data_IF_904761484821
#
_entry.id   IF_904761484821
#
_cell.length_a   1.000
_cell.length_b   1.000
_cell.length_c   1.000
_cell.angle_alpha   90.00
_cell.angle_beta   90.00
_cell.angle_gamma   90.00
#
_symmetry.space_group_name_H-M   'P 1'
#
loop_
_entity.id
_entity.type
_entity.pdbx_description
1 polymer ?
#
# COMPACT_ATOMS: atom_id res chain seq x y z
N UNK A 1 -7.62 -13.62 5.21
CA UNK A 1 -6.17 -14.56 5.57
C UNK A 1 -5.34 -12.93 5.99
N UNK A 2 -4.65 -13.11 6.88
CA UNK A 2 -3.77 -11.87 7.75
C UNK A 2 -2.38 -11.21 6.41
N UNK A 3 -2.17 -9.95 6.29
CA UNK A 3 -1.32 -9.65 5.76
C UNK A 3 -0.49 -9.45 6.83
N UNK A 4 0.86 -9.23 6.11
CA UNK A 4 2.42 -8.59 6.56
C UNK A 4 3.03 -7.65 6.14
N UNK A 5 3.54 -6.69 6.83
CA UNK A 5 4.01 -5.63 6.55
C UNK A 5 5.33 -5.35 7.40
N UNK A 6 6.41 -6.25 6.49
CA UNK A 6 7.75 -6.40 7.62
C UNK A 6 7.09 -7.41 8.56
N UNK A 7 7.71 -6.97 9.73
CA UNK A 7 7.34 -7.50 10.53
C UNK A 7 5.51 -7.40 11.63
N UNK A 8 5.33 -6.88 11.16
CA UNK A 8 4.29 -6.17 11.46
C UNK A 8 2.81 -7.20 10.84
N UNK A 9 1.87 -7.44 11.26
CA UNK A 9 0.92 -8.61 11.27
C UNK A 9 -0.11 -8.24 11.64
N UNK A 10 -1.35 -8.18 10.75
CA UNK A 10 -2.65 -7.50 10.90
C UNK A 10 -3.34 -8.63 11.59
N UNK A 11 -4.73 -7.93 12.51
CA UNK A 11 -5.36 -8.93 13.43
C UNK A 11 -6.55 -9.13 12.31
N UNK A 12 -7.16 -8.79 11.31
CA UNK A 12 -8.24 -9.58 10.44
C UNK A 12 -7.67 -8.90 8.72
N UNK A 13 -8.47 -9.86 8.00
CA UNK A 13 -7.94 -9.45 6.24
C UNK A 13 -8.48 -8.19 6.56
N UNK A 14 -7.58 -7.32 5.36
CA UNK A 14 -8.19 -5.98 5.08
C UNK A 14 -8.79 -5.94 3.97
N UNK A 15 -9.73 -4.95 4.06
CA UNK A 15 -10.35 -4.62 3.68
C UNK A 15 -10.11 -3.04 2.57
N UNK A 16 -10.73 -3.11 1.21
CA UNK A 16 -10.65 -2.02 -0.31
C UNK A 16 -9.10 -2.70 -0.39
N UNK A 17 -8.51 -3.14 -0.70
CA UNK A 17 -7.52 -3.43 -1.06
C UNK A 17 -7.36 -3.44 -2.81
N UNK A 18 -6.48 -2.39 -3.07
CA UNK A 18 -6.81 -1.73 -4.68
C UNK A 18 -4.79 -1.96 -4.72
N UNK A 19 -4.58 -2.19 -6.24
CA UNK A 19 -3.25 -2.66 -6.71
C UNK A 19 -3.53 -1.18 -7.75
N UNK A 20 -2.92 -0.43 -7.54
CA UNK A 20 -2.65 0.99 -9.01
C UNK A 20 -1.13 0.71 -9.48
N UNK A 21 -1.46 -0.09 -10.89
CA UNK A 21 -0.12 0.14 -11.64
C UNK A 21 0.16 1.19 -12.12
N UNK A 22 1.62 1.39 -11.99
CA UNK A 22 2.03 3.04 -12.97
C UNK A 22 2.08 2.75 -14.36
N UNK A 23 1.37 2.89 -15.26
CA UNK A 23 0.90 2.96 -16.65
C UNK A 23 1.36 4.29 -17.18
N UNK A 24 2.33 4.48 -17.75
CA UNK A 24 2.72 5.81 -18.38
C UNK A 24 2.31 5.96 -19.59
N UNK A 25 1.07 6.53 -20.17
CA UNK A 25 0.48 6.98 -21.65
C UNK A 25 0.15 8.31 -21.48
N UNK A 26 0.47 8.73 -22.61
CA UNK A 26 -0.02 10.35 -22.61
C UNK A 26 -0.50 10.61 -24.10
N UNK A 27 -1.52 11.17 -24.15
CA UNK A 27 -2.39 11.63 -25.25
C UNK A 27 -1.49 12.84 -26.09
N UNK A 28 -1.68 12.72 -27.41
CA UNK A 28 -0.86 13.66 -28.09
C UNK A 28 -1.91 14.00 -29.01
N UNK A 29 -1.82 15.23 -29.44
CA UNK A 29 -2.97 16.18 -30.21
C UNK A 29 -1.97 16.21 -31.37
N UNK A 30 -2.46 16.39 -32.70
CA UNK A 30 -1.95 16.14 -33.97
C UNK A 30 -2.84 16.88 -34.75
N UNK A 31 -2.57 17.74 -36.27
CA UNK A 31 -3.30 17.92 -36.86
C UNK A 31 -3.99 17.16 -37.70
N UNK A 32 -3.90 15.58 -37.21
CA UNK A 32 -5.32 14.87 -37.45
C UNK A 32 -6.37 13.99 -36.61
N UNK A 33 -5.79 14.15 -35.43
CA UNK A 33 -6.53 13.90 -34.39
C UNK A 33 -5.96 13.46 -32.92
N UNK A 34 -5.99 12.38 -32.61
CA UNK A 34 -5.32 12.07 -31.20
C UNK A 34 -4.40 10.87 -31.30
N UNK A 35 -2.97 10.97 -31.29
CA UNK A 35 -2.72 9.90 -31.21
C UNK A 35 -1.96 9.27 -29.61
N UNK A 36 -1.90 8.55 -29.40
CA UNK A 36 -1.52 7.24 -27.72
C UNK A 36 -0.11 7.33 -28.01
N UNK A 37 0.97 7.86 -27.02
CA UNK A 37 2.09 7.14 -26.71
C UNK A 37 2.08 6.20 -25.67
N UNK A 38 2.44 5.30 -25.26
CA UNK A 38 2.24 4.54 -24.51
C UNK A 38 4.06 4.01 -24.39
N UNK A 39 3.87 4.34 -23.05
CA UNK A 39 5.56 3.90 -22.78
C UNK A 39 5.58 2.49 -21.56
N UNK A 40 4.70 1.66 -21.86
CA UNK A 40 4.86 0.65 -20.64
C UNK A 40 4.21 1.21 -19.01
N UNK A 41 4.45 -0.22 -18.53
CA UNK A 41 4.46 -0.03 -17.38
C UNK A 41 6.01 0.09 -16.37
N UNK A 42 5.89 0.68 -15.52
CA UNK A 42 6.97 1.31 -14.38
C UNK A 42 6.17 0.70 -13.03
N UNK A 43 7.25 -0.53 -12.96
CA UNK A 43 7.13 -1.24 -11.69
C UNK A 43 7.37 -0.05 -10.33
N UNK A 44 8.27 0.54 -10.17
CA UNK A 44 8.79 1.39 -9.08
C UNK A 44 7.34 2.60 -9.12
N UNK A 45 6.57 2.61 -9.74
CA UNK A 45 5.07 3.52 -9.51
C UNK A 45 4.48 2.78 -8.89
N UNK A 46 4.07 1.37 -8.74
CA UNK A 46 3.35 0.45 -8.47
C UNK A 46 2.75 0.93 -6.85
N UNK A 47 1.44 1.10 -6.61
CA UNK A 47 0.96 1.48 -5.40
C UNK A 47 -0.26 0.44 -4.80
N UNK A 48 0.03 -0.09 -3.65
CA UNK A 48 -1.20 -1.07 -2.85
C UNK A 48 -1.77 -0.05 -2.42
N UNK A 49 -3.26 -0.17 -1.87
CA UNK A 49 -4.04 1.13 -1.30
C UNK A 49 -5.00 -0.16 -0.11
N UNK A 50 -4.76 -0.42 1.02
CA UNK A 50 -5.53 -1.18 1.85
C UNK A 50 -5.93 -0.32 3.40
N UNK A 51 -7.56 -0.90 3.86
CA UNK A 51 -7.39 -0.94 5.38
C UNK A 51 -7.09 -2.14 5.68
N UNK A 52 -6.41 -1.83 7.28
CA UNK A 52 -6.11 -2.83 7.63
C UNK A 52 -6.36 -2.67 9.44
N UNK A 53 -6.71 -3.57 10.16
CA UNK A 53 -7.07 -3.30 11.83
C UNK A 53 -5.48 -3.78 12.11
N UNK A 54 -4.92 -3.21 12.83
CA UNK A 54 -3.62 -3.69 13.96
C UNK A 54 -3.39 -3.92 15.57
N UNK A 55 -3.34 -4.47 16.03
CA UNK A 55 -2.94 -4.44 17.43
C UNK A 55 -1.91 -3.52 17.93
N UNK A 56 -2.07 -2.64 19.08
CA UNK A 56 -1.43 -1.34 18.97
C UNK A 56 -0.04 -1.88 18.91
N UNK A 57 0.90 -2.67 19.51
CA UNK A 57 1.98 -2.75 18.89
C UNK A 57 2.57 -3.20 17.96
N UNK A 58 1.79 -4.10 17.01
CA UNK A 58 1.84 -3.84 15.80
C UNK A 58 1.72 -2.80 14.60
N UNK A 59 0.68 -2.03 15.18
CA UNK A 59 0.88 -1.08 15.09
C UNK A 59 1.88 -0.21 14.75
N UNK A 60 2.66 0.01 15.43
CA UNK A 60 3.81 0.80 16.10
C UNK A 60 4.91 0.03 15.39
N UNK A 61 5.05 -1.04 14.60
CA UNK A 61 6.36 -1.56 14.17
C UNK A 61 6.11 -0.66 12.32
N UNK A 62 4.58 -0.79 11.60
CA UNK A 62 3.95 -0.10 10.57
C UNK A 62 4.21 1.29 11.06
N UNK A 63 3.98 2.32 12.11
CA UNK A 63 4.87 3.21 12.40
C UNK A 63 5.82 3.75 12.25
N UNK A 64 6.66 2.91 13.00
CA UNK A 64 8.16 2.85 12.71
C UNK A 64 8.87 2.59 11.16
N UNK A 65 8.09 1.92 10.50
CA UNK A 65 8.36 2.02 8.48
C UNK A 65 8.33 3.14 8.05
N UNK A 66 6.90 3.67 8.81
CA UNK A 66 6.69 5.26 7.86
C UNK A 66 7.47 5.97 8.52
N UNK A 67 7.92 5.75 9.27
CA UNK A 67 9.03 7.23 9.95
C UNK A 67 9.69 7.26 9.76
N UNK A 68 11.05 6.01 9.60
CA UNK A 68 12.26 5.63 9.28
C UNK A 68 12.19 5.97 7.72
N UNK A 69 11.03 5.42 6.59
CA UNK A 69 11.07 5.27 5.54
C UNK A 69 12.33 4.08 5.21
N UNK A 70 12.15 2.90 6.02
CA UNK A 70 12.41 1.56 5.81
C UNK A 70 11.86 1.00 4.77
N UNK A 71 11.96 0.30 3.79
CA UNK A 71 11.72 -0.28 2.99
C UNK A 71 11.55 -1.96 3.61
N UNK A 72 10.29 -2.55 3.46
CA UNK A 72 9.90 -3.85 3.95
C UNK A 72 9.07 -4.52 2.70
N UNK A 73 9.26 -5.79 3.26
CA UNK A 73 8.45 -6.83 2.40
C UNK A 73 6.68 -6.65 2.99
N UNK A 74 6.05 -6.90 1.63
CA UNK A 74 5.15 -6.72 2.10
C UNK A 74 4.42 -8.35 1.62
N UNK A 75 3.54 -8.84 2.13
CA UNK A 75 2.99 -9.81 2.01
C UNK A 75 1.53 -10.09 2.13
N UNK A 76 0.84 -10.27 1.06
CA UNK A 76 -0.75 -9.67 1.04
C UNK A 76 -1.26 -10.88 1.50
N UNK A 77 -2.92 -10.86 1.60
CA UNK A 77 -3.91 -11.94 1.93
C UNK A 77 -3.57 -13.24 1.13
N UNK A 78 -3.05 -13.17 -0.16
CA UNK A 78 -3.02 -14.39 -1.14
C UNK A 78 -1.97 -14.85 -1.00
N UNK A 79 -1.26 -14.26 -0.22
CA UNK A 79 0.46 -15.25 -0.03
C UNK A 79 1.41 -14.35 -1.01
N UNK A 80 0.96 -13.38 -1.76
CA UNK A 80 1.87 -12.90 -2.32
C UNK A 80 3.07 -11.75 -1.76
N UNK A 81 4.05 -12.21 -1.88
CA UNK A 81 5.42 -11.42 -1.66
C UNK A 81 5.83 -9.99 -2.47
N UNK A 82 5.32 -9.07 -1.49
CA UNK A 82 6.27 -7.87 -2.86
C UNK A 82 7.17 -7.53 -2.02
N UNK A 83 8.14 -7.53 -2.83
CA UNK A 83 10.08 -6.83 -2.14
C UNK A 83 10.16 -5.43 -2.19
N UNK A 84 10.71 -5.01 -1.16
CA UNK A 84 11.03 -3.81 -0.93
C UNK A 84 9.72 -2.40 -0.79
N UNK A 85 8.87 -2.63 -0.23
CA UNK A 85 8.20 -1.72 -0.37
C UNK A 85 7.94 -0.88 0.87
N UNK A 86 7.97 0.94 0.24
CA UNK A 86 7.80 1.76 1.11
C UNK A 86 6.14 1.80 1.75
N UNK A 87 6.64 2.16 3.40
CA UNK A 87 4.98 2.52 3.75
C UNK A 87 5.00 3.76 3.91
N UNK A 88 3.39 4.24 3.89
CA UNK A 88 2.52 5.59 3.77
C UNK A 88 1.54 5.13 4.45
N UNK A 89 1.46 5.68 5.69
CA UNK A 89 -0.18 6.41 6.24
C UNK A 89 -1.17 6.99 5.99
N UNK A 90 -2.28 6.89 5.15
CA UNK A 90 -3.02 8.18 4.81
C UNK A 90 -4.19 8.19 5.99
N UNK A 91 -4.29 7.66 7.06
CA UNK A 91 -4.95 7.71 7.75
C UNK A 91 -5.02 6.75 9.11
N UNK A 92 -5.23 6.96 10.33
CA UNK A 92 -5.31 6.12 11.52
C UNK A 92 -6.41 6.44 12.52
N UNK A 93 -7.18 5.33 13.16
CA UNK A 93 -7.98 5.65 14.20
C UNK A 93 -8.01 4.46 15.25
N UNK A 94 -8.62 4.74 16.30
CA UNK A 94 -9.29 3.85 17.41
C UNK A 94 -10.36 3.11 17.13
N UNK A 95 -10.58 1.78 17.40
CA UNK A 95 -12.24 1.51 17.28
C UNK A 95 -12.62 1.67 19.04
N UNK A 96 -13.67 2.33 18.84
CA UNK A 96 -14.79 2.60 20.12
C UNK A 96 -14.87 1.78 21.19
N UNK A 97 -14.37 1.80 22.10
CA UNK A 97 -14.21 0.63 23.71
C UNK A 97 -12.82 -0.03 22.94
N UNK A 98 -12.26 -0.32 22.33
CA UNK A 98 -11.32 -1.18 22.16
C UNK A 98 -9.95 -0.40 21.87
N UNK A 99 -9.73 0.24 22.14
CA UNK A 99 -8.22 1.83 22.33
C UNK A 99 -7.23 0.56 21.68
N UNK A 100 -7.33 -0.28 21.90
CA UNK A 100 -5.76 -1.00 21.94
C UNK A 100 -5.93 -1.57 19.90
N UNK A 101 -6.82 -1.17 19.42
CA UNK A 101 -7.03 -1.84 18.02
C UNK A 101 -7.26 -0.24 17.40
N UNK A 102 -6.05 -0.39 16.18
CA UNK A 102 -5.89 0.30 15.54
C UNK A 102 -6.27 0.19 13.67
N UNK A 103 -7.70 0.93 13.56
CA UNK A 103 -8.05 0.96 11.86
C UNK A 103 -6.89 1.96 11.53
N UNK A 104 -6.50 1.80 10.65
CA UNK A 104 -5.49 2.67 9.43
C UNK A 104 -5.79 2.10 7.55
N UNK A 105 -5.64 3.16 6.93
CA UNK A 105 -5.27 3.24 5.78
C UNK A 105 -4.40 3.35 5.41
N UNK A 106 -3.62 2.53 4.98
CA UNK A 106 -1.70 2.30 4.31
C UNK A 106 -1.79 2.36 2.37
N UNK A 107 -1.27 2.75 1.88
CA UNK A 107 -0.65 3.09 1.00
C UNK A 107 1.01 2.42 0.62
N UNK A 108 1.01 1.45 0.24
CA UNK A 108 2.60 0.85 -0.01
C UNK A 108 2.96 0.87 -0.96
N UNK A 109 3.88 1.79 -1.79
CA UNK A 109 4.56 2.16 -3.20
C UNK A 109 6.07 1.16 -3.57
N UNK A 110 5.92 0.31 -4.23
CA UNK A 110 7.41 0.05 -4.97
C UNK A 110 8.51 1.43 -5.04
N UNK A 111 9.68 1.42 -5.12
CA UNK A 111 10.89 2.25 -5.57
C UNK A 111 11.68 1.66 -6.92
#
# INVERSE_FOLDING_TARGET
MKIRIGDAVSLTTPTDFKFHPDDRQTLVQTDGGNVVQDFGSVASGDKITLNAVFIRDEFLKVWTYYQSRELVDFTDSSGVVWPQMRVRILAYGYKERFENYINCEIELWRI
#
